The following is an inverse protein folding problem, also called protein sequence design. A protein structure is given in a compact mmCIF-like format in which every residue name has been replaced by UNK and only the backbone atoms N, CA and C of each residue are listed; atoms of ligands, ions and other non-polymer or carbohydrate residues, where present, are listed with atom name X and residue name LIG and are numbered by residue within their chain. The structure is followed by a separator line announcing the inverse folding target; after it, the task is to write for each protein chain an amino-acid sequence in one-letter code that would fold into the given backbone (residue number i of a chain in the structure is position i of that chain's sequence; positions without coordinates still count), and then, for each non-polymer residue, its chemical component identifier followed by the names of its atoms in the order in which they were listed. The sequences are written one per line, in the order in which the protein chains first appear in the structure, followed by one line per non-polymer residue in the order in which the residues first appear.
data_IF_982768055615
#
_entry.id   IF_982768055615
#
_cell.length_a   1.000
_cell.length_b   1.000
_cell.length_c   1.000
_cell.angle_alpha   90.00
_cell.angle_beta   90.00
_cell.angle_gamma   90.00
#
_symmetry.space_group_name_H-M   'P 1'
#
loop_
_entity.id
_entity.type
_entity.pdbx_description
1 polymer ?
#
# COMPACT_ATOMS: atom_id res chain seq x y z
N UNK A 1 11.71 8.37 14.22
CA UNK A 1 11.79 6.89 14.29
C UNK A 1 11.04 6.50 15.49
N UNK A 2 10.05 5.97 14.71
CA UNK A 2 9.24 4.96 15.82
C UNK A 2 9.22 3.54 14.63
N UNK A 3 9.74 2.86 15.39
CA UNK A 3 10.00 1.52 14.97
C UNK A 3 9.14 0.55 15.68
N UNK A 4 8.37 -0.43 15.33
CA UNK A 4 7.30 -1.28 16.14
C UNK A 4 7.36 -2.40 15.34
N UNK A 5 7.12 -3.45 16.08
CA UNK A 5 7.29 -4.95 15.54
C UNK A 5 6.20 -5.53 15.25
N UNK A 6 4.83 -4.79 16.21
CA UNK A 6 3.51 -5.22 16.11
C UNK A 6 2.55 -3.64 16.15
N UNK A 7 2.03 -3.05 14.92
CA UNK A 7 0.98 -1.92 15.31
C UNK A 7 -0.38 -2.43 15.01
N UNK A 8 -1.31 -2.11 15.63
CA UNK A 8 -2.55 -2.18 15.26
C UNK A 8 -3.20 -1.39 15.48
N UNK A 9 -4.17 -0.28 14.91
CA UNK A 9 -4.52 1.03 14.74
C UNK A 9 -5.99 1.28 14.01
N UNK A 10 -6.94 1.55 14.69
CA UNK A 10 -8.14 1.54 13.73
C UNK A 10 -8.37 3.17 13.27
N UNK A 11 -7.84 3.94 13.53
CA UNK A 11 -7.56 5.16 12.77
C UNK A 11 -6.43 6.30 12.98
N UNK A 12 -5.85 6.55 12.14
CA UNK A 12 -5.13 7.82 12.19
C UNK A 12 -5.70 8.87 11.06
N UNK A 13 -5.51 10.26 11.59
CA UNK A 13 -5.48 11.13 10.82
C UNK A 13 -4.10 11.43 9.79
N UNK A 14 -2.87 11.36 10.48
CA UNK A 14 -1.58 11.10 10.03
C UNK A 14 -0.61 10.23 10.87
N UNK A 15 -0.32 9.11 10.16
CA UNK A 15 0.68 8.57 10.64
C UNK A 15 1.95 8.63 9.75
N UNK A 16 3.08 8.97 10.66
CA UNK A 16 4.77 8.94 9.81
C UNK A 16 5.31 7.74 10.40
N UNK A 17 6.11 6.95 10.23
CA UNK A 17 6.39 5.63 10.82
C UNK A 17 8.19 5.34 9.86
N UNK A 18 9.17 5.07 10.59
CA UNK A 18 10.19 4.81 9.82
C UNK A 18 10.24 3.28 9.51
N UNK A 19 9.83 2.35 10.43
CA UNK A 19 9.88 0.83 10.28
C UNK A 19 8.29 0.45 10.65
N UNK A 20 7.87 -0.83 10.43
CA UNK A 20 7.50 -1.89 11.15
C UNK A 20 7.35 -3.20 10.64
N UNK A 21 7.15 -4.28 11.23
CA UNK A 21 7.71 -5.65 10.82
C UNK A 21 5.88 -5.71 10.49
N UNK A 22 4.70 -5.35 11.55
CA UNK A 22 3.51 -5.96 10.75
C UNK A 22 2.27 -4.89 10.93
N UNK A 23 2.06 -4.07 10.29
CA UNK A 23 1.02 -2.69 10.65
C UNK A 23 -0.11 -3.01 10.34
N UNK A 24 -1.10 -3.51 11.10
CA UNK A 24 -2.84 -3.41 10.59
C UNK A 24 -3.74 -1.95 10.88
N UNK A 25 -4.31 -1.49 9.81
CA UNK A 25 -5.24 -0.53 9.99
C UNK A 25 -6.19 -0.39 9.70
N UNK A 26 -7.13 0.16 10.17
CA UNK A 26 -8.45 0.14 9.26
C UNK A 26 -8.51 1.43 8.62
N UNK A 27 -8.53 2.55 9.01
CA UNK A 27 -8.36 3.97 8.19
C UNK A 27 -7.21 4.95 8.67
N UNK A 28 -6.85 5.48 6.85
CA UNK A 28 -5.94 6.98 7.42
C UNK A 28 -6.42 7.78 6.45
N UNK A 29 -5.87 9.15 6.93
CA UNK A 29 -6.00 10.33 6.04
C UNK A 29 -4.99 10.16 5.12
N UNK A 30 -3.61 10.47 5.90
CA UNK A 30 -2.23 10.15 5.22
C UNK A 30 -1.41 9.24 6.64
N UNK A 31 -0.52 8.01 5.38
CA UNK A 31 0.48 7.55 6.02
C UNK A 31 2.03 7.75 5.14
N UNK A 32 2.58 8.00 5.78
CA UNK A 32 4.25 7.90 5.30
C UNK A 32 4.97 6.94 6.18
N UNK A 33 5.10 6.00 5.32
CA UNK A 33 6.09 4.87 5.81
C UNK A 33 7.30 4.52 4.61
N UNK A 34 8.62 4.19 5.38
CA UNK A 34 10.00 3.83 4.98
C UNK A 34 9.38 2.44 4.13
N UNK A 35 9.66 1.70 5.61
CA UNK A 35 9.44 0.26 4.75
C UNK A 35 8.38 -0.57 5.74
N UNK A 36 7.74 -1.78 5.36
CA UNK A 36 7.30 -2.83 6.43
C UNK A 36 7.29 -3.85 5.69
N UNK A 37 7.05 -5.33 6.43
CA UNK A 37 7.30 -6.38 5.83
C UNK A 37 6.17 -6.56 5.75
N UNK A 38 4.84 -6.47 6.39
CA UNK A 38 3.61 -6.52 6.45
C UNK A 38 2.34 -5.55 6.63
N UNK A 39 2.23 -4.85 5.55
CA UNK A 39 1.05 -3.63 5.83
C UNK A 39 -0.44 -4.09 5.43
N UNK A 40 -1.28 -4.05 6.17
CA UNK A 40 -2.81 -4.69 5.89
C UNK A 40 -3.34 -3.79 6.43
N UNK A 41 -4.04 -3.35 5.40
CA UNK A 41 -5.02 -1.75 5.31
C UNK A 41 -6.55 -1.72 4.80
N UNK A 42 -7.63 -1.21 5.48
CA UNK A 42 -8.43 -1.19 4.83
C UNK A 42 -8.60 0.21 3.95
N UNK A 43 -8.93 0.88 4.28
CA UNK A 43 -8.95 2.35 3.73
C UNK A 43 -7.70 2.98 4.24
N UNK A 44 -7.61 4.08 2.84
CA UNK A 44 -6.34 5.23 3.23
C UNK A 44 -6.63 6.27 2.11
N UNK A 45 -6.66 7.36 2.56
CA UNK A 45 -7.21 8.56 1.20
C UNK A 45 -5.37 9.01 1.03
N UNK A 46 -4.68 8.78 1.35
CA UNK A 46 -3.15 9.35 0.76
C UNK A 46 -2.18 8.43 1.32
N UNK A 47 -1.56 7.38 0.85
CA UNK A 47 -0.44 6.35 1.22
C UNK A 47 0.85 6.57 0.40
N UNK A 48 2.11 7.09 0.97
CA UNK A 48 3.32 7.09 0.70
C UNK A 48 4.41 5.87 1.29
N UNK A 49 4.76 5.12 0.40
CA UNK A 49 5.73 3.64 0.99
C UNK A 49 6.95 3.85 0.34
N UNK A 50 7.84 3.58 1.09
CA UNK A 50 9.00 3.28 0.05
C UNK A 50 9.38 1.73 -0.59
N UNK A 51 9.06 1.29 0.64
CA UNK A 51 9.23 -0.54 0.35
C UNK A 51 8.14 -1.59 1.19
N UNK A 52 8.00 -2.35 0.63
CA UNK A 52 7.19 -3.39 1.32
C UNK A 52 7.29 -5.05 0.94
N UNK A 53 7.72 -5.65 1.58
CA UNK A 53 7.58 -6.99 1.49
C UNK A 53 5.96 -7.22 0.75
N UNK A 54 4.95 -7.40 1.97
CA UNK A 54 3.30 -7.38 1.29
C UNK A 54 2.91 -6.17 2.18
N UNK A 55 2.21 -6.02 0.98
CA UNK A 55 0.72 -4.85 1.34
C UNK A 55 -0.41 -5.56 0.56
N UNK A 56 -1.75 -5.30 1.64
CA UNK A 56 -2.50 -5.80 1.16
C UNK A 56 -3.47 -4.50 1.51
N UNK A 57 -4.58 -4.00 0.65
CA UNK A 57 -5.30 -2.93 0.75
C UNK A 57 -6.15 -3.22 0.00
N UNK A 58 -7.73 -3.08 0.46
CA UNK A 58 -8.76 -2.45 0.24
C UNK A 58 -9.13 -1.24 -0.92
N UNK A 59 -8.75 -0.11 -0.31
CA UNK A 59 -9.23 1.09 -0.97
C UNK A 59 -8.33 1.91 -0.86
N UNK A 60 -7.68 2.53 -1.49
CA UNK A 60 -7.29 4.05 -1.93
C UNK A 60 -7.44 4.80 -2.80
N UNK A 61 -7.04 6.61 -2.07
CA UNK A 61 -7.52 7.32 -3.42
C UNK A 61 -5.79 8.00 -4.07
N UNK A 62 -5.24 7.70 -3.27
CA UNK A 62 -3.60 7.71 -3.87
C UNK A 62 -2.89 7.27 -3.13
N UNK A 63 -2.21 6.24 -3.82
CA UNK A 63 -0.73 5.17 -3.41
C UNK A 63 -0.01 5.53 -4.16
N UNK A 64 1.57 6.16 -3.77
CA UNK A 64 2.52 6.24 -4.23
C UNK A 64 3.66 5.09 -3.56
N UNK A 65 4.68 4.54 -4.40
CA UNK A 65 4.81 3.20 -3.65
C UNK A 65 6.42 3.13 -4.82
N UNK A 66 7.80 3.02 -4.23
CA UNK A 66 9.10 2.95 -4.98
C UNK A 66 9.17 1.00 -5.24
N UNK A 67 8.84 0.26 -4.07
CA UNK A 67 8.60 -0.84 -4.31
C UNK A 67 7.95 -2.01 -3.58
N UNK A 68 7.10 -3.16 -4.25
CA UNK A 68 6.82 -3.98 -3.74
C UNK A 68 7.02 -4.80 -4.09
N UNK A 69 7.48 -6.25 -2.61
CA UNK A 69 7.47 -7.68 -3.49
C UNK A 69 6.08 -8.36 -3.63
N UNK A 70 5.12 -8.17 -2.99
CA UNK A 70 3.80 -8.86 -3.24
C UNK A 70 2.70 -7.67 -2.85
N UNK A 71 2.02 -6.98 -4.00
CA UNK A 71 0.76 -6.01 -3.95
C UNK A 71 -0.40 -6.56 -4.46
N UNK A 72 -1.25 -6.77 -3.02
CA UNK A 72 -2.89 -7.01 -3.46
C UNK A 72 -3.64 -5.67 -3.14
N UNK A 73 -4.17 -5.16 -4.15
CA UNK A 73 -5.22 -4.11 -3.87
C UNK A 73 -6.35 -4.49 -4.87
N UNK A 74 -7.69 -4.16 -3.93
CA UNK A 74 -8.95 -4.71 -4.72
C UNK A 74 -9.26 -2.89 -5.46
N UNK A 75 -9.23 -1.37 -4.58
CA UNK A 75 -9.49 -0.28 -5.48
C UNK A 75 -8.22 0.24 -5.28
N UNK A 76 -7.74 1.13 -6.15
CA UNK A 76 -7.57 2.40 -6.33
C UNK A 76 -7.80 4.06 -7.08
N UNK A 77 -7.99 5.02 -6.57
CA UNK A 77 -8.01 5.56 -7.94
C UNK A 77 -7.33 5.86 -8.86
N UNK A 78 -6.07 6.32 -7.82
CA UNK A 78 -4.56 6.82 -8.45
C UNK A 78 -3.08 5.97 -7.92
N UNK A 79 -3.05 4.95 -8.67
CA UNK A 79 -1.45 3.70 -8.34
C UNK A 79 -0.15 4.55 -9.27
N UNK A 80 0.87 4.94 -8.47
CA UNK A 80 2.01 5.11 -8.95
C UNK A 80 2.60 4.17 -8.46
N UNK A 81 3.85 3.29 -9.09
CA UNK A 81 4.60 2.38 -8.59
C UNK A 81 5.67 2.30 -9.34
N UNK A 82 6.92 2.54 -9.01
CA UNK A 82 8.63 2.32 -9.79
C UNK A 82 8.30 0.63 -9.92
N UNK A 83 8.54 -0.25 -8.66
CA UNK A 83 8.39 -1.94 -9.15
C UNK A 83 7.83 -2.84 -8.69
N UNK A 84 7.32 -3.83 -8.49
CA UNK A 84 6.70 -4.89 -8.03
C UNK A 84 7.07 -6.23 -8.50
N UNK A 85 7.52 -7.50 -7.80
CA UNK A 85 7.40 -8.78 -7.95
C UNK A 85 6.44 -9.04 -8.77
N UNK A 86 5.25 -8.85 -7.46
CA UNK A 86 3.78 -9.54 -7.58
C UNK A 86 2.73 -8.18 -7.60
N UNK A 87 2.18 -8.16 -8.50
CA UNK A 87 0.80 -6.93 -9.02
C UNK A 87 -0.38 -7.84 -8.64
N UNK A 88 -1.29 -8.01 -7.92
CA UNK A 88 -2.91 -8.29 -8.30
C UNK A 88 -3.62 -7.21 -7.62
N UNK A 89 -4.59 -6.51 -8.46
CA UNK A 89 -5.30 -5.45 -8.60
C UNK A 89 -6.73 -6.06 -9.36
N UNK A 90 -7.65 -5.36 -8.83
CA UNK A 90 -9.10 -5.49 -9.50
C UNK A 90 -9.43 -4.04 -10.18
N UNK A 91 -9.25 -2.90 -9.29
CA UNK A 91 -9.20 -2.09 -10.53
C UNK A 91 -8.42 -0.44 -10.27
N UNK A 92 -8.27 0.09 -10.90
CA UNK A 92 -7.92 1.34 -10.28
C UNK A 92 -8.44 2.22 -11.63
N UNK A 93 -8.72 3.51 -11.51
CA UNK A 93 -8.72 4.63 -12.43
C UNK A 93 -7.76 5.27 -12.89
N UNK A 94 -6.47 5.54 -12.51
CA UNK A 94 -5.59 5.44 -13.17
C UNK A 94 -4.13 4.66 -12.30
N UNK A 95 -3.51 4.10 -13.50
CA UNK A 95 -2.28 3.24 -12.70
C UNK A 95 -0.85 3.45 -13.98
N UNK A 96 -0.19 3.86 -12.87
CA UNK A 96 1.51 4.26 -13.57
C UNK A 96 2.60 3.55 -12.78
N UNK A 97 2.68 2.70 -13.83
CA UNK A 97 3.65 1.39 -13.41
C UNK A 97 5.21 1.21 -14.18
N UNK A 98 6.42 1.31 -13.88
CA UNK A 98 7.44 1.00 -14.54
C UNK A 98 7.99 0.00 -14.79
N UNK A 99 7.69 -0.90 -13.67
CA UNK A 99 8.37 -2.93 -14.17
C UNK A 99 7.52 -3.31 -13.13
N UNK A 100 6.48 -4.66 -13.34
CA UNK A 100 5.92 -5.21 -12.77
C UNK A 100 6.69 -7.01 -13.41
N UNK A 101 6.94 -7.90 -12.34
CA UNK A 101 7.42 -9.27 -13.17
C UNK A 101 5.99 -10.28 -13.30
N UNK A 102 5.03 -9.94 -12.33
CA UNK A 102 4.02 -10.92 -12.91
C UNK A 102 2.69 -9.19 -12.27
N UNK A 103 1.97 -9.51 -13.16
CA UNK A 103 0.63 -8.81 -12.91
C UNK A 103 -0.45 -9.38 -13.43
N UNK A 104 -1.50 -9.33 -12.84
CA UNK A 104 -2.89 -9.88 -12.72
C UNK A 104 -3.75 -8.52 -12.68
N UNK A 105 -4.55 -8.26 -13.39
CA UNK A 105 -5.63 -7.10 -13.63
C UNK A 105 -7.14 -7.71 -13.93
N UNK A 106 -7.98 -7.68 -12.78
CA UNK A 106 -9.75 -8.05 -13.32
C UNK A 106 -10.18 -7.09 -13.33
N UNK A 107 -10.64 -6.32 -14.17
CA UNK A 107 -11.78 -5.17 -14.52
C UNK A 107 -13.12 -5.79 -14.17
N UNK A 108 -13.24 -5.15 -12.64
CA UNK A 108 -14.93 -5.52 -12.79
C UNK A 108 -16.01 -3.98 -13.94
N UNK A 109 -16.86 -4.58 -14.16
CA UNK A 109 -17.52 -3.90 -15.09
C UNK A 109 -18.75 -3.01 -14.31
#
# INVERSE_FOLDING_TARGET
MTSSDNLEMTSSDNLEMTSCDNLEMTSSDNLEMTSSDNLEMTSCDNLEMTSSDNLEMTSCDNLEMTSCDNLEMTSCDNLEMTSSDNLEMTSSDNLEMTSCDNLEMTSSD
#
